data_IF_499443940598
#
_entry.id   IF_499443940598
#
_cell.length_a   1.000
_cell.length_b   1.000
_cell.length_c   1.000
_cell.angle_alpha   90.00
_cell.angle_beta   90.00
_cell.angle_gamma   90.00
#
_symmetry.space_group_name_H-M   'P 1'
#
loop_
_entity.id
_entity.type
_entity.pdbx_description
1 polymer ?
#
# COMPACT_ATOMS: atom_id res chain seq x y z
N UNK A 1 -2.05 0.95 8.07
CA UNK A 1 -1.55 0.30 9.50
C UNK A 1 -3.40 -0.69 9.77
N UNK A 2 -4.81 0.14 10.51
CA UNK A 2 -5.86 -0.47 10.58
C UNK A 2 -6.04 -1.72 10.35
N UNK A 3 -5.85 -1.97 8.81
CA UNK A 3 -6.88 -3.03 7.65
C UNK A 3 -5.94 -4.08 7.54
N UNK A 4 -4.58 -3.72 7.43
CA UNK A 4 -3.64 -4.76 6.42
C UNK A 4 -3.03 -5.34 7.48
N UNK A 5 -2.30 -4.57 7.99
CA UNK A 5 -1.12 -4.57 9.00
C UNK A 5 -1.49 -5.95 10.34
N UNK A 6 -2.25 -5.87 10.68
CA UNK A 6 -2.34 -6.75 12.07
C UNK A 6 -3.30 -8.49 11.31
N UNK A 7 -3.73 -8.24 10.19
CA UNK A 7 -4.30 -9.58 9.18
C UNK A 7 -2.86 -10.08 8.52
N UNK A 8 -1.77 -9.26 8.71
CA UNK A 8 -0.25 -9.66 8.21
C UNK A 8 0.37 -10.82 9.07
N UNK A 9 0.49 -9.53 10.17
CA UNK A 9 1.19 -10.25 11.59
C UNK A 9 0.47 -11.23 12.56
N UNK A 10 -0.90 -10.67 12.15
CA UNK A 10 -1.27 -11.06 13.86
C UNK A 10 -1.87 -10.07 14.88
N UNK A 11 -2.54 -9.84 15.42
CA UNK A 11 -3.18 -8.77 16.70
C UNK A 11 -2.29 -8.71 17.52
N UNK A 12 -1.88 -9.63 18.47
CA UNK A 12 -1.00 -10.23 19.20
C UNK A 12 0.55 -9.61 18.81
N UNK A 13 0.90 -10.01 17.50
CA UNK A 13 2.19 -9.06 17.34
C UNK A 13 2.39 -7.87 17.00
N UNK A 14 0.99 -7.90 16.65
CA UNK A 14 0.38 -6.11 16.16
C UNK A 14 0.69 -5.36 16.93
N UNK A 15 0.07 -5.44 18.57
CA UNK A 15 0.07 -5.10 19.62
C UNK A 15 1.70 -4.72 20.39
N UNK A 16 2.32 -5.99 20.20
CA UNK A 16 3.80 -6.11 20.57
C UNK A 16 4.65 -5.21 19.97
N UNK A 17 4.91 -5.34 18.73
CA UNK A 17 5.56 -4.44 17.87
C UNK A 17 5.08 -2.92 17.54
N UNK A 18 3.79 -2.82 17.19
CA UNK A 18 3.76 -1.24 16.67
C UNK A 18 2.95 -0.37 17.79
N UNK A 19 1.66 -1.35 18.14
CA UNK A 19 0.87 -0.51 19.78
C UNK A 19 0.13 0.61 19.38
N UNK A 20 -0.49 0.80 19.81
CA UNK A 20 -1.35 2.12 20.17
C UNK A 20 -0.06 3.60 19.20
N UNK A 21 -0.27 4.70 18.47
CA UNK A 21 0.22 5.48 18.30
C UNK A 21 0.68 7.00 19.27
N UNK A 22 1.96 7.10 19.91
CA UNK A 22 2.00 7.79 20.60
C UNK A 22 2.14 9.21 20.18
N UNK A 23 2.34 9.82 18.79
CA UNK A 23 2.75 11.31 18.88
C UNK A 23 4.13 10.52 17.47
N UNK A 24 4.84 12.00 16.96
CA UNK A 24 5.73 11.71 16.02
C UNK A 24 7.13 11.85 16.94
N UNK A 25 7.97 11.19 16.42
CA UNK A 25 9.43 11.12 16.94
C UNK A 25 10.55 11.22 16.00
N UNK A 26 10.77 12.45 16.26
CA UNK A 26 12.19 12.53 15.40
C UNK A 26 13.27 12.37 15.39
N UNK A 27 13.29 11.25 16.58
CA UNK A 27 14.79 10.17 16.66
C UNK A 27 14.26 9.16 16.05
N UNK A 28 13.48 8.60 15.40
CA UNK A 28 13.07 7.22 15.34
C UNK A 28 13.19 8.03 13.42
N UNK A 29 14.31 6.67 13.01
CA UNK A 29 14.91 6.15 11.77
C UNK A 29 13.47 5.83 10.27
N UNK A 30 12.92 6.45 10.08
CA UNK A 30 11.80 5.87 9.36
C UNK A 30 12.23 5.65 7.50
N UNK A 31 14.05 5.16 7.26
CA UNK A 31 14.25 4.66 6.34
C UNK A 31 13.96 3.09 6.45
N UNK A 32 13.61 2.67 5.06
CA UNK A 32 13.01 1.16 4.81
C UNK A 32 14.50 0.27 4.73
N UNK A 33 14.35 -0.79 5.67
CA UNK A 33 15.65 -1.40 6.25
C UNK A 33 15.89 -2.20 4.51
N UNK A 34 17.03 -2.18 4.85
CA UNK A 34 17.68 -3.66 3.74
C UNK A 34 17.25 -4.89 3.79
N UNK A 35 16.71 -5.41 4.68
CA UNK A 35 16.13 -6.93 4.95
C UNK A 35 14.73 -6.86 5.33
N UNK A 36 13.73 -5.95 4.83
CA UNK A 36 12.55 -5.39 4.66
C UNK A 36 11.84 -5.74 3.36
N UNK A 37 12.85 -4.77 2.83
CA UNK A 37 12.99 -4.57 0.97
C UNK A 37 13.34 -5.83 1.01
N UNK A 38 13.94 -6.65 0.79
CA UNK A 38 14.54 -7.45 -0.02
C UNK A 38 14.18 -9.12 0.66
N UNK A 39 13.90 -8.70 1.68
CA UNK A 39 13.03 -10.55 2.39
C UNK A 39 12.10 -10.57 3.11
N UNK A 40 12.12 -9.73 4.39
CA UNK A 40 10.71 -9.67 4.68
C UNK A 40 9.41 -9.59 4.18
N UNK A 41 9.03 -8.58 3.50
CA UNK A 41 8.36 -7.64 2.83
C UNK A 41 7.57 -8.81 1.26
N UNK A 42 8.89 -9.52 0.85
CA UNK A 42 8.72 -10.53 0.19
C UNK A 42 7.76 -11.61 0.60
N UNK A 43 7.43 -12.18 1.49
CA UNK A 43 6.19 -12.75 2.21
C UNK A 43 4.94 -12.90 0.90
N UNK A 44 4.49 -12.04 0.92
CA UNK A 44 3.46 -11.69 -0.44
C UNK A 44 3.87 -12.30 -1.57
N UNK A 45 4.72 -12.82 -2.10
CA UNK A 45 5.03 -13.39 -3.36
C UNK A 45 4.47 -15.14 -3.01
N UNK A 46 3.97 -15.28 -1.52
CA UNK A 46 3.51 -16.82 -1.21
C UNK A 46 2.12 -16.75 -1.56
N UNK A 47 1.75 -15.67 -1.60
CA UNK A 47 0.12 -15.04 -1.77
C UNK A 47 -0.50 -14.81 -2.92
N UNK A 48 0.36 -15.32 -3.90
CA UNK A 48 0.28 -14.58 -5.33
C UNK A 48 -0.69 -16.03 -5.97
N UNK A 49 -1.84 -15.77 -6.27
CA UNK A 49 -2.35 -17.36 -7.30
C UNK A 49 -1.90 -17.39 -8.34
N UNK A 50 -2.02 -19.06 -8.81
CA UNK A 50 -1.65 -19.10 -10.49
C UNK A 50 -2.74 -18.35 -11.11
N UNK A 51 -4.07 -17.99 -10.86
CA UNK A 51 -5.16 -17.77 -11.48
C UNK A 51 -5.14 -16.23 -11.44
N UNK A 52 -5.74 -15.18 -12.45
CA UNK A 52 -6.18 -13.93 -12.17
C UNK A 52 -7.68 -14.43 -12.32
N UNK A 53 -8.17 -14.42 -11.81
CA UNK A 53 -10.01 -13.89 -11.32
C UNK A 53 -10.41 -12.89 -12.05
N UNK A 54 -11.57 -13.32 -13.17
CA UNK A 54 -12.04 -12.04 -13.83
C UNK A 54 -13.58 -12.57 -13.92
N UNK A 55 -14.52 -11.41 -12.93
CA UNK A 55 -15.86 -11.86 -12.81
C UNK A 55 -17.02 -11.04 -13.02
N UNK A 56 -18.11 -11.34 -14.09
CA UNK A 56 -18.90 -10.38 -13.55
C UNK A 56 -19.97 -9.94 -12.56
N UNK A 57 -20.68 -9.08 -12.67
CA UNK A 57 -21.60 -8.25 -11.67
C UNK A 57 -22.18 -9.09 -10.72
N UNK A 58 -22.51 -10.44 -11.35
CA UNK A 58 -22.90 -11.61 -10.03
C UNK A 58 -21.80 -12.57 -9.53
N UNK A 59 -20.79 -11.60 -9.36
CA UNK A 59 -19.42 -12.71 -9.04
C UNK A 59 -19.18 -14.01 -9.49
N UNK A 60 -20.20 -13.94 -10.36
CA UNK A 60 -19.66 -15.34 -11.75
C UNK A 60 -18.49 -15.28 -12.75
N UNK A 61 -17.57 -16.48 -13.11
CA UNK A 61 -16.94 -16.39 -14.02
C UNK A 61 -17.82 -14.86 -15.57
N UNK A 62 -16.80 -14.14 -16.08
CA UNK A 62 -16.99 -13.50 -16.53
C UNK A 62 -17.07 -14.14 -18.51
N UNK A 63 -18.25 -13.62 -18.91
CA UNK A 63 -19.03 -14.33 -20.06
C UNK A 63 -17.69 -14.13 -21.33
N UNK A 64 -17.38 -13.13 -21.21
CA UNK A 64 -16.42 -12.72 -22.48
C UNK A 64 -15.27 -12.22 -21.91
N UNK A 65 -14.72 -12.29 -20.84
CA UNK A 65 -13.44 -11.85 -19.96
C UNK A 65 -13.23 -13.43 -19.29
N UNK A 66 -12.59 -14.45 -19.79
CA UNK A 66 -12.45 -15.74 -19.11
C UNK A 66 -11.10 -15.90 -18.05
N UNK A 67 -10.93 -16.26 -17.25
CA UNK A 67 -9.87 -16.46 -16.03
C UNK A 67 -8.32 -16.33 -16.69
N UNK A 68 -7.37 -15.51 -16.22
CA UNK A 68 -6.64 -15.63 -17.15
C UNK A 68 -4.60 -16.64 -16.33
N UNK A 69 -4.01 -17.47 -16.41
CA UNK A 69 -2.42 -17.36 -15.78
C UNK A 69 -2.00 -16.06 -15.79
N UNK A 70 -1.51 -16.19 -14.79
CA UNK A 70 -0.78 -15.05 -14.28
C UNK A 70 0.42 -15.03 -15.01
N UNK A 71 1.04 -15.76 -15.26
CA UNK A 71 2.14 -15.53 -16.67
C UNK A 71 1.87 -14.76 -17.50
N UNK A 72 0.59 -14.77 -18.47
CA UNK A 72 -0.25 -14.10 -19.32
C UNK A 72 -0.51 -12.95 -18.97
N UNK A 73 -0.67 -12.17 -18.12
CA UNK A 73 -0.70 -11.23 -17.27
C UNK A 73 -0.14 -9.97 -16.79
N UNK A 74 1.40 -10.63 -17.33
CA UNK A 74 2.65 -9.34 -16.98
C UNK A 74 2.90 -8.75 -18.00
N UNK A 75 3.01 -7.32 -18.02
CA UNK A 75 3.24 -6.62 -18.64
C UNK A 75 2.47 -6.01 -19.82
N UNK A 76 0.84 -6.68 -19.30
CA UNK A 76 0.15 -6.71 -20.75
C UNK A 76 -1.10 -5.74 -20.47
N UNK A 77 -0.77 -4.21 -20.09
CA UNK A 77 -1.86 -3.03 -19.76
C UNK A 77 -2.96 -3.14 -20.78
N UNK A 78 -2.21 -3.56 -22.13
CA UNK A 78 -3.31 -3.75 -23.44
C UNK A 78 -4.89 -4.17 -22.38
N UNK A 79 -4.61 -5.47 -21.82
CA UNK A 79 -5.95 -5.99 -21.49
C UNK A 79 -6.85 -5.65 -20.42
N UNK A 80 -6.44 -4.85 -19.67
CA UNK A 80 -7.64 -3.48 -19.22
C UNK A 80 -8.22 -2.49 -20.39
N UNK A 81 -7.63 -2.06 -21.62
CA UNK A 81 -7.91 -0.93 -22.62
C UNK A 81 -9.26 -2.00 -23.31
N UNK A 82 -8.92 -3.00 -23.50
CA UNK A 82 -9.47 -3.76 -24.62
C UNK A 82 -10.08 -5.14 -24.09
N UNK A 83 -10.34 -5.57 -22.81
CA UNK A 83 -10.83 -6.55 -22.19
C UNK A 83 -11.93 -6.37 -20.85
N UNK A 84 -12.87 -5.31 -20.99
CA UNK A 84 -13.07 -4.70 -20.50
C UNK A 84 -13.06 -3.75 -18.76
N UNK A 85 -11.96 -3.32 -18.97
CA UNK A 85 -11.55 -2.46 -18.00
C UNK A 85 -10.91 -3.00 -16.83
N UNK A 86 -10.92 -2.60 -15.48
CA UNK A 86 -10.92 -3.06 -14.40
C UNK A 86 -11.70 -3.77 -13.12
N UNK A 87 -12.74 -4.15 -13.52
CA UNK A 87 -13.98 -4.04 -13.12
C UNK A 87 -14.20 -5.74 -12.91
N UNK A 88 -13.59 -6.31 -13.98
CA UNK A 88 -13.84 -8.10 -14.30
C UNK A 88 -12.82 -8.14 -13.17
N UNK A 89 -11.39 -7.77 -13.07
CA UNK A 89 -10.61 -7.93 -12.17
C UNK A 89 -10.73 -7.52 -10.48
N UNK A 90 -11.15 -6.70 -10.57
CA UNK A 90 -11.17 -5.65 -9.51
C UNK A 90 -12.54 -6.76 -8.37
N UNK A 91 -13.44 -7.08 -9.07
CA UNK A 91 -14.50 -8.11 -8.83
C UNK A 91 -14.00 -9.72 -8.70
N UNK A 92 -12.86 -10.16 -9.51
CA UNK A 92 -12.11 -11.26 -9.12
C UNK A 92 -11.46 -11.24 -7.83
N UNK A 93 -10.71 -9.44 -7.78
CA UNK A 93 -9.61 -9.59 -6.39
C UNK A 93 -10.44 -9.65 -5.42
N UNK A 94 -11.59 -8.69 -4.92
CA UNK A 94 -12.07 -8.78 -3.58
C UNK A 94 -12.92 -10.09 -3.20
N UNK A 95 -13.73 -10.71 -4.25
CA UNK A 95 -14.62 -11.83 -4.72
C UNK A 95 -13.43 -13.09 -4.92
N UNK A 96 -12.47 -13.30 -4.41
CA UNK A 96 -11.64 -14.63 -4.77
C UNK A 96 -11.18 -14.87 -2.95
N UNK A 97 -10.14 -15.87 -2.44
CA UNK A 97 -9.87 -16.31 -1.31
C UNK A 97 -8.17 -15.90 -1.91
N UNK A 98 -7.57 -15.45 -1.39
CA UNK A 98 -5.83 -15.28 -1.83
C UNK A 98 -5.48 -16.36 -1.25
N UNK A 99 -4.09 -17.32 -2.20
CA UNK A 99 -3.57 -18.24 -1.70
C UNK A 99 -2.72 -18.29 -1.02
N UNK A 100 -2.66 -19.43 0.26
CA UNK A 100 -2.12 -19.45 1.11
C UNK A 100 -0.85 -20.50 1.15
N UNK A 101 0.36 -20.04 1.67
CA UNK A 101 1.29 -21.01 1.20
C UNK A 101 1.40 -21.42 2.17
N UNK A 102 1.85 -22.94 2.05
CA UNK A 102 2.43 -23.98 3.54
C UNK A 102 3.70 -23.94 2.88
N UNK A 103 4.64 -25.02 4.34
CA UNK A 103 5.64 -24.98 3.99
C UNK A 103 6.28 -26.09 2.58
N UNK A 104 5.10 -26.89 2.13
CA UNK A 104 5.57 -27.47 1.21
C UNK A 104 4.94 -27.26 -0.07
N UNK A 105 4.42 -26.32 -0.31
CA UNK A 105 4.07 -25.43 -1.19
C UNK A 105 3.69 -23.87 -1.24
N UNK A 106 5.14 -23.00 -1.27
CA UNK A 106 5.46 -21.90 -1.15
C UNK A 106 5.07 -21.33 -2.03
N UNK A 107 5.12 -21.28 -3.42
CA UNK A 107 5.01 -20.44 -4.50
C UNK A 107 4.67 -20.95 -5.58
N UNK A 108 3.65 -20.28 -6.43
CA UNK A 108 3.07 -21.24 -7.64
C UNK A 108 4.07 -21.26 -8.79
N UNK A 109 4.15 -22.40 -9.57
CA UNK A 109 4.81 -22.40 -11.25
C UNK A 109 4.70 -20.97 -12.12
N UNK A 110 3.39 -20.74 -11.81
CA UNK A 110 3.03 -19.55 -12.72
C UNK A 110 4.42 -18.06 -12.13
N UNK A 111 5.55 -17.97 -11.11
CA UNK A 111 6.42 -16.79 -10.64
C UNK A 111 7.87 -17.87 -10.47
N UNK A 112 7.49 -19.17 -10.36
CA UNK A 112 9.25 -19.99 -10.20
C UNK A 112 9.92 -19.99 -12.20
N UNK A 113 8.47 -20.74 -12.58
CA UNK A 113 9.09 -21.13 -13.91
C UNK A 113 8.56 -20.57 -15.10
N UNK A 114 7.47 -19.48 -15.02
CA UNK A 114 6.76 -18.90 -16.04
C UNK A 114 6.98 -16.85 -15.77
N UNK A 115 7.68 -16.86 -14.69
CA UNK A 115 8.03 -15.44 -14.69
C UNK A 115 8.74 -14.46 -15.52
N UNK A 116 8.10 -13.74 -16.32
CA UNK A 116 8.33 -12.65 -17.51
C UNK A 116 9.49 -11.51 -16.64
N UNK A 117 11.04 -11.45 -17.17
CA UNK A 117 11.24 -9.72 -16.38
C UNK A 117 11.58 -8.77 -18.19
N UNK A 118 10.81 -7.93 -18.16
CA UNK A 118 11.36 -6.81 -18.91
C UNK A 118 12.74 -7.00 -19.41
N UNK A 119 13.12 -7.01 -20.57
CA UNK A 119 14.13 -7.15 -21.66
C UNK A 119 15.01 -8.33 -21.30
N UNK A 120 14.43 -9.23 -20.69
CA UNK A 120 14.71 -10.61 -20.76
C UNK A 120 14.03 -11.55 -21.54
N UNK A 121 14.65 -12.25 -22.65
CA UNK A 121 13.73 -13.29 -23.65
C UNK A 121 13.60 -14.83 -22.73
N UNK A 122 14.20 -14.97 -21.82
CA UNK A 122 13.74 -16.20 -21.39
C UNK A 122 12.86 -16.09 -20.01
N UNK A 123 12.06 -17.05 -19.35
CA UNK A 123 11.72 -17.23 -18.07
C UNK A 123 12.52 -17.67 -17.01
N UNK A 124 11.95 -16.15 -15.72
CA UNK A 124 12.98 -16.83 -14.93
C UNK A 124 12.10 -17.09 -13.66
N UNK A 125 13.16 -17.31 -12.44
CA UNK A 125 12.56 -17.95 -10.90
C UNK A 125 12.51 -16.86 -10.05
N UNK A 126 10.93 -16.26 -9.47
CA UNK A 126 10.59 -15.40 -8.93
C UNK A 126 11.49 -15.80 -7.62
N UNK A 127 11.76 -17.36 -7.03
CA UNK A 127 12.30 -17.30 -5.61
C UNK A 127 13.39 -17.68 -5.70
N UNK A 128 14.32 -17.91 -6.61
CA UNK A 128 15.96 -18.41 -7.17
C UNK A 128 15.98 -16.40 -7.13
N UNK A 129 15.50 -15.81 -7.62
CA UNK A 129 16.14 -14.11 -7.68
C UNK A 129 15.67 -13.91 -6.28
N UNK A 130 14.98 -14.18 -5.25
CA UNK A 130 15.14 -13.40 -3.89
C UNK A 130 15.82 -14.01 -3.15
N UNK A 131 16.57 -15.58 -3.28
CA UNK A 131 17.64 -16.29 -2.27
C UNK A 131 18.84 -15.25 -3.01
N UNK A 132 19.26 -15.32 -4.49
CA UNK A 132 20.49 -14.53 -4.97
C UNK A 132 20.39 -12.88 -4.93
N UNK A 133 19.61 -12.42 -4.57
CA UNK A 133 18.94 -10.81 -3.93
C UNK A 133 19.37 -11.16 -2.59
N UNK A 134 19.13 -11.41 -2.02
CA UNK A 134 19.17 -11.62 -0.01
C UNK A 134 20.83 -11.29 0.07
N UNK A 135 21.51 -12.35 -0.77
CA UNK A 135 22.66 -12.48 -1.38
C UNK A 135 23.81 -11.34 -1.88
N UNK A 136 23.13 -10.86 -2.53
CA UNK A 136 24.01 -9.65 -3.51
C UNK A 136 23.68 -8.75 -2.42
N UNK A 137 22.61 -8.72 -1.58
CA UNK A 137 22.37 -7.31 -0.51
C UNK A 137 23.20 -7.38 0.74
N UNK A 138 24.07 -8.95 1.01
CA UNK A 138 25.01 -8.86 2.04
C UNK A 138 24.03 -9.37 3.23
N UNK A 139 23.02 -9.55 3.44
CA UNK A 139 21.55 -9.77 4.10
C UNK A 139 22.55 -11.06 4.80
N UNK A 140 22.47 -11.00 6.36
CA UNK A 140 22.70 -11.86 7.75
C UNK A 140 22.04 -13.20 6.96
N UNK A 141 22.75 -14.29 7.70
CA UNK A 141 22.00 -15.60 7.54
C UNK A 141 20.48 -15.30 8.65
N UNK A 142 19.40 -16.90 8.37
CA UNK A 142 18.19 -16.30 9.34
C UNK A 142 18.51 -16.74 10.80
N UNK A 143 19.04 -16.96 11.33
CA UNK A 143 19.92 -17.64 12.98
C UNK A 143 19.76 -15.81 13.69
N UNK A 144 20.57 -15.10 12.55
CA UNK A 144 20.94 -13.88 13.01
C UNK A 144 19.79 -12.72 13.26
N UNK A 145 18.76 -12.92 12.10
CA UNK A 145 17.71 -12.14 12.45
C UNK A 145 16.91 -12.84 13.45
N UNK A 146 16.78 -14.01 13.57
CA UNK A 146 15.92 -14.81 14.72
C UNK A 146 16.50 -14.09 16.30
N UNK A 147 18.02 -13.66 16.38
CA UNK A 147 18.29 -13.14 17.38
C UNK A 147 17.78 -12.08 17.49
N UNK A 148 18.18 -10.98 16.64
CA UNK A 148 17.90 -9.76 16.24
C UNK A 148 16.19 -9.11 17.23
N UNK A 149 15.45 -10.69 16.94
CA UNK A 149 14.22 -10.63 16.90
C UNK A 149 13.76 -11.25 18.27
N UNK A 150 14.69 -11.59 19.08
CA UNK A 150 14.83 -11.99 20.30
C UNK A 150 14.23 -13.42 20.31
N UNK A 151 14.07 -14.10 19.13
CA UNK A 151 14.08 -15.82 18.57
C UNK A 151 15.19 -16.30 18.75
N UNK A 152 15.24 -17.57 19.51
CA UNK A 152 16.14 -18.65 19.55
C UNK A 152 16.59 -18.86 18.55
N UNK A 153 17.91 -18.76 18.58
CA UNK A 153 18.72 -19.74 17.26
C UNK A 153 18.57 -21.48 17.19
N UNK A 154 17.80 -22.02 15.81
CA UNK A 154 18.17 -22.98 15.70
C UNK A 154 19.50 -23.74 15.13
N UNK A 155 19.56 -25.06 16.00
CA UNK A 155 20.93 -25.48 15.97
C UNK A 155 21.00 -26.66 15.41
N UNK A 156 20.00 -27.63 15.07
CA UNK A 156 19.70 -29.06 15.03
C UNK A 156 18.53 -28.65 13.90
N UNK A 157 18.47 -30.47 13.31
CA UNK A 157 17.18 -30.44 12.63
C UNK A 157 16.62 -30.87 13.05
N UNK A 158 16.23 -30.66 14.38
CA UNK A 158 14.98 -31.12 15.84
C UNK A 158 14.24 -29.78 15.61
N UNK A 159 15.00 -28.95 15.78
CA UNK A 159 14.67 -27.71 16.12
C UNK A 159 14.07 -26.50 15.12
N UNK A 160 14.66 -27.44 13.89
CA UNK A 160 14.16 -26.28 12.60
C UNK A 160 12.89 -27.34 11.89
N UNK A 161 12.68 -28.19 12.47
CA UNK A 161 11.38 -29.30 12.26
C UNK A 161 10.46 -28.49 13.16
N UNK A 162 10.63 -28.04 14.33
CA UNK A 162 9.80 -27.30 15.08
C UNK A 162 9.20 -25.96 14.60
N UNK A 163 9.80 -25.18 14.37
CA UNK A 163 9.74 -24.12 13.59
C UNK A 163 8.91 -24.30 12.43
N UNK A 164 9.49 -25.12 11.45
CA UNK A 164 8.57 -25.32 9.97
C UNK A 164 7.32 -25.94 9.98
N UNK A 165 7.37 -26.91 11.36
CA UNK A 165 6.29 -28.00 11.09
C UNK A 165 5.62 -28.63 9.87
N UNK A 166 7.02 -29.12 9.09
CA UNK A 166 7.29 -29.90 8.21
C UNK A 166 8.41 -30.69 8.23
N UNK A 167 8.54 -31.83 8.54
CA UNK A 167 9.42 -33.02 8.62
C UNK A 167 10.73 -33.06 7.79
N UNK A 168 10.09 -33.38 6.09
CA UNK A 168 10.79 -33.01 4.83
C UNK A 168 11.32 -32.10 4.15
N UNK A 169 10.36 -30.94 4.66
CA UNK A 169 11.12 -29.60 4.27
C UNK A 169 12.02 -29.07 5.08
N UNK A 170 12.01 -29.33 6.48
CA UNK A 170 13.37 -29.14 7.39
C UNK A 170 14.27 -30.12 6.92
N UNK A 171 13.87 -31.21 6.39
CA UNK A 171 15.23 -32.07 6.23
C UNK A 171 15.87 -31.85 4.89
N UNK A 172 15.28 -31.54 3.82
CA UNK A 172 15.57 -30.92 2.57
C UNK A 172 16.37 -29.58 2.93
N UNK A 173 15.82 -28.82 3.39
CA UNK A 173 16.61 -27.38 3.85
C UNK A 173 18.07 -27.73 4.70
N UNK A 174 17.71 -28.59 5.54
CA UNK A 174 19.41 -28.89 5.95
C UNK A 174 19.89 -29.26 4.96
N UNK A 175 19.43 -30.31 4.23
CA UNK A 175 20.69 -31.29 3.68
C UNK A 175 21.26 -29.92 2.48
N UNK A 176 20.38 -28.95 1.75
CA UNK A 176 20.89 -27.91 1.09
C UNK A 176 21.72 -26.66 1.77
N UNK A 177 21.53 -26.69 2.99
CA UNK A 177 22.50 -25.31 3.69
C UNK A 177 23.49 -25.79 4.56
N UNK A 178 23.65 -27.15 5.26
CA UNK A 178 24.70 -27.78 5.50
C UNK A 178 24.27 -27.45 7.03
N UNK A 179 24.26 -25.67 7.40
CA UNK A 179 24.33 -24.83 8.75
C UNK A 179 23.29 -24.36 8.82
N UNK A 180 22.20 -24.40 9.64
CA UNK A 180 20.84 -23.43 10.13
C UNK A 180 21.13 -22.06 9.74
N UNK A 181 22.27 -21.65 10.25
CA UNK A 181 22.74 -20.24 10.26
C UNK A 181 23.24 -19.51 8.47
N UNK A 182 23.49 -20.17 7.79
CA UNK A 182 23.30 -20.28 6.33
C UNK A 182 21.88 -20.04 5.73
N UNK A 183 21.02 -20.45 5.92
CA UNK A 183 19.67 -20.42 5.41
C UNK A 183 19.00 -18.78 5.32
N UNK A 184 19.07 -18.73 4.16
CA UNK A 184 18.94 -17.48 3.37
C UNK A 184 17.45 -16.37 4.01
N UNK A 185 17.80 -15.44 4.52
CA UNK A 185 16.30 -15.00 5.60
C UNK A 185 14.96 -14.98 4.96
N UNK A 186 15.14 -14.83 3.66
CA UNK A 186 13.66 -15.04 2.94
C UNK A 186 13.16 -15.92 2.99
N UNK A 187 14.23 -17.29 2.75
CA UNK A 187 13.38 -18.57 3.15
C UNK A 187 12.77 -18.56 4.16
N UNK A 188 13.73 -18.54 5.38
CA UNK A 188 13.90 -18.93 6.57
C UNK A 188 12.46 -18.08 6.89
N UNK A 189 12.00 -16.83 6.65
CA UNK A 189 10.79 -16.43 7.31
C UNK A 189 9.78 -16.69 6.74
N UNK A 190 9.60 -17.37 5.30
CA UNK A 190 8.34 -18.16 4.95
C UNK A 190 7.83 -19.08 4.93
N UNK A 191 9.39 -20.10 5.44
CA UNK A 191 9.31 -21.52 5.97
C UNK A 191 8.58 -21.61 7.37
N UNK A 192 8.49 -20.62 8.28
CA UNK A 192 8.03 -20.81 9.72
C UNK A 192 6.55 -20.64 9.39
N UNK A 193 6.19 -21.77 10.66
CA UNK A 193 4.16 -22.08 10.63
C UNK A 193 3.90 -20.36 11.04
N UNK A 194 2.32 -20.52 10.07
CA UNK A 194 1.95 -19.10 10.87
C UNK A 194 1.23 -18.77 11.84
N UNK A 195 1.38 -17.39 12.20
CA UNK A 195 0.86 -16.73 13.73
C UNK A 195 -0.68 -17.32 13.59
N UNK A 196 -1.07 -17.66 14.98
CA UNK A 196 -2.54 -17.55 14.88
C UNK A 196 -3.09 -16.09 14.30
N UNK A 197 -4.28 -16.07 13.10
CA UNK A 197 -4.95 -15.23 12.62
C UNK A 197 -3.84 -14.24 12.14
N UNK A 198 -2.84 -14.61 11.72
CA UNK A 198 -1.32 -13.81 10.82
C UNK A 198 -1.15 -14.68 9.49
N UNK A 199 -0.42 -14.52 8.24
CA UNK A 199 0.01 -14.98 7.19
C UNK A 199 1.32 -14.63 7.13
N UNK A 200 2.00 -14.79 8.47
CA UNK A 200 3.45 -14.79 8.90
C UNK A 200 3.90 -15.36 10.08
N UNK A 201 4.99 -16.27 9.78
CA UNK A 201 5.55 -16.36 11.31
C UNK A 201 6.45 -15.68 12.34
N UNK A 202 6.98 -15.68 13.04
CA UNK A 202 7.23 -14.97 14.13
C UNK A 202 8.75 -14.12 14.10
N UNK A 203 9.31 -14.84 13.01
CA UNK A 203 10.62 -13.87 12.88
C UNK A 203 9.83 -12.70 11.33
N UNK A 204 9.00 -13.26 10.44
CA UNK A 204 8.02 -12.37 9.79
C UNK A 204 7.47 -11.17 10.69
N UNK A 205 7.27 -11.26 11.42
CA UNK A 205 5.84 -10.87 12.27
C UNK A 205 6.75 -9.31 12.81
N UNK A 206 7.89 -10.17 13.60
CA UNK A 206 9.24 -8.94 13.85
C UNK A 206 9.95 -7.92 13.05
N UNK A 207 10.18 -8.37 11.75
CA UNK A 207 10.01 -7.80 11.00
C UNK A 207 9.85 -6.74 10.23
N UNK A 208 8.88 -6.98 10.13
CA UNK A 208 7.49 -6.43 9.35
C UNK A 208 6.82 -5.23 10.51
N UNK A 209 6.78 -5.89 11.58
CA UNK A 209 6.42 -5.07 12.59
C UNK A 209 7.18 -3.76 13.40
N UNK A 210 8.34 -4.11 13.26
CA UNK A 210 9.38 -2.93 13.39
C UNK A 210 9.62 -1.92 12.86
N UNK A 211 9.49 -2.27 11.08
CA UNK A 211 9.68 -1.26 9.91
C UNK A 211 8.40 -1.05 10.05
N UNK A 212 7.19 -1.03 10.52
CA UNK A 212 5.91 -0.48 9.84
C UNK A 212 5.94 0.47 11.39
N UNK A 213 6.12 0.14 12.38
CA UNK A 213 6.63 1.01 13.44
C UNK A 213 7.36 2.22 13.42
N UNK A 214 8.09 2.05 12.42
CA UNK A 214 9.48 3.04 12.29
C UNK A 214 8.80 3.93 10.78
N UNK A 215 8.25 3.92 10.34
CA UNK A 215 6.91 4.04 8.67
C UNK A 215 6.64 5.19 10.12
N UNK A 216 5.38 4.88 10.81
CA UNK A 216 4.36 5.51 11.59
C UNK A 216 5.16 6.47 12.70
N UNK A 217 6.22 5.64 13.52
CA UNK A 217 6.93 7.13 14.09
C UNK A 217 7.74 8.02 13.76
N UNK A 218 8.33 7.90 12.49
CA UNK A 218 9.13 8.21 12.24
C UNK A 218 8.64 9.46 11.43
N UNK A 219 7.16 9.20 10.79
CA UNK A 219 6.50 10.34 9.96
C UNK A 219 6.32 11.57 10.54
N UNK A 220 6.82 12.65 10.19
CA UNK A 220 6.21 13.95 10.28
C UNK A 220 4.55 14.56 9.98
N UNK A 221 4.43 13.56 8.70
CA UNK A 221 3.09 14.24 8.12
C UNK A 221 2.12 12.31 7.96
N UNK A 222 2.41 11.69 9.33
CA UNK A 222 1.43 10.70 9.87
C UNK A 222 0.06 10.86 9.80
N UNK A 223 -0.88 10.97 9.63
CA UNK A 223 -2.14 11.45 9.76
C UNK A 223 -2.73 11.88 10.95
N UNK A 224 -1.85 11.11 11.82
CA UNK A 224 -2.60 11.04 13.47
C UNK A 224 -2.01 12.47 14.05
N UNK A 225 -0.41 12.53 13.43
CA UNK A 225 0.09 13.50 14.12
C UNK A 225 -0.85 14.89 14.11
N UNK A 226 -0.19 15.73 15.40
CA UNK A 226 -0.52 16.95 16.06
C UNK A 226 -0.27 17.69 14.69
N UNK A 227 -1.74 18.93 14.59
CA UNK A 227 -1.12 19.56 13.15
C UNK A 227 -1.57 19.50 12.07
N UNK A 228 -1.33 17.71 11.98
CA UNK A 228 -2.00 17.45 10.38
C UNK A 228 -3.24 17.51 10.14
N UNK A 229 -4.00 16.89 10.80
CA UNK A 229 -5.46 17.58 10.59
C UNK A 229 -6.05 17.77 11.52
N UNK A 230 -7.23 18.54 11.34
CA UNK A 230 -8.39 18.90 12.63
C UNK A 230 -8.91 17.71 13.19
N UNK A 231 -9.61 17.59 14.39
CA UNK A 231 -10.18 16.25 15.00
C UNK A 231 -10.92 15.95 14.76
N UNK A 232 -11.78 17.06 14.37
CA UNK A 232 -12.98 16.65 12.59
C UNK A 232 -12.45 16.44 11.39
N UNK A 233 -11.44 16.36 10.91
CA UNK A 233 -11.04 15.75 9.63
C UNK A 233 -10.65 14.09 9.95
N UNK A 234 -9.89 14.26 11.08
CA UNK A 234 -9.32 12.82 11.92
C UNK A 234 -10.52 11.83 12.00
N UNK A 235 -11.57 12.60 12.45
CA UNK A 235 -13.33 11.80 12.62
C UNK A 235 -13.69 11.15 11.29
N UNK A 236 -13.51 12.10 10.39
CA UNK A 236 -14.23 12.06 9.14
C UNK A 236 -13.11 10.78 8.54
N UNK A 237 -11.77 10.54 8.19
CA UNK A 237 -10.61 9.84 7.52
C UNK A 237 -11.26 8.27 8.44
N UNK A 238 -11.58 8.45 9.73
CA UNK A 238 -11.80 6.96 10.03
C UNK A 238 -13.14 6.05 9.33
N UNK A 239 -13.79 7.15 9.16
CA UNK A 239 -14.57 6.38 8.08
C UNK A 239 -14.09 5.80 6.59
N UNK A 240 -13.11 6.29 6.28
CA UNK A 240 -12.94 5.58 4.81
C UNK A 240 -12.08 4.22 4.59
N UNK A 241 -12.66 3.79 3.86
CA UNK A 241 -12.22 1.94 3.31
C UNK A 241 -11.81 1.83 2.20
N UNK A 242 -10.89 0.72 1.96
CA UNK A 242 -10.61 0.20 0.38
C UNK A 242 -12.00 -0.37 -0.24
N UNK A 243 -13.12 -0.94 0.46
CA UNK A 243 -14.19 -1.12 0.56
C UNK A 243 -15.11 0.24 -0.47
N UNK A 244 -15.17 1.22 -0.09
CA UNK A 244 -15.50 2.81 -0.14
C UNK A 244 -14.50 2.97 -1.58
N UNK A 245 -13.36 3.15 -1.28
CA UNK A 245 -12.63 3.26 -2.58
C UNK A 245 -12.97 3.06 -4.34
N UNK A 246 -13.21 1.75 -4.09
CA UNK A 246 -13.46 0.62 -5.24
C UNK A 246 -15.20 1.05 -5.70
N UNK A 247 -16.06 1.71 -4.44
CA UNK A 247 -17.33 2.10 -4.91
C UNK A 247 -17.18 3.38 -5.73
N UNK A 248 -15.98 4.28 -5.01
CA UNK A 248 -16.43 5.53 -5.82
C UNK A 248 -15.78 5.86 -7.15
N UNK A 249 -14.83 4.49 -7.38
CA UNK A 249 -13.74 4.74 -8.21
C UNK A 249 -14.17 3.59 -9.73
N UNK A 250 -14.82 3.12 -9.61
CA UNK A 250 -15.43 1.73 -10.20
C UNK A 250 -16.53 1.68 -10.81
N UNK A 251 -17.15 1.04 -11.37
CA UNK A 251 -19.15 0.16 -11.74
C UNK A 251 -19.29 -0.86 -10.51
N UNK A 252 -18.81 -1.19 -10.04
CA UNK A 252 -19.32 -2.26 -8.81
C UNK A 252 -20.06 -1.47 -7.77
N UNK A 253 -20.87 -2.35 -7.63
CA UNK A 253 -22.51 -2.10 -6.83
C UNK A 253 -22.40 -2.83 -5.49
N UNK A 254 -21.57 -4.02 -5.29
CA UNK A 254 -21.59 -4.02 -4.33
C UNK A 254 -20.03 -5.00 -3.75
N UNK A 255 -19.93 -4.70 -2.12
CA UNK A 255 -18.89 -4.87 -2.06
C UNK A 255 -18.44 -5.46 -0.08
N UNK A 256 -17.63 -6.52 -0.48
CA UNK A 256 -17.71 -6.74 1.64
C UNK A 256 -16.89 -5.11 2.12
N UNK A 257 -17.32 -5.37 3.34
CA UNK A 257 -17.17 -4.55 4.30
C UNK A 257 -16.05 -3.65 4.67
N UNK A 258 -15.14 -5.04 4.87
CA UNK A 258 -13.52 -5.34 4.50
C UNK A 258 -12.54 -6.01 3.13
N UNK A 259 -12.70 -5.26 2.30
CA UNK A 259 -12.00 -5.75 1.16
C UNK A 259 -10.73 -6.76 1.70
N UNK A 260 -10.05 -6.90 2.06
CA UNK A 260 -9.22 -8.07 2.65
C UNK A 260 -9.25 -9.07 3.34
N UNK A 261 -10.67 -9.48 3.94
CA UNK A 261 -11.75 -10.63 4.13
C UNK A 261 -12.32 -11.35 2.70
N UNK A 262 -12.11 -12.41 2.91
CA UNK A 262 -12.82 -13.23 1.87
C UNK A 262 -14.18 -13.47 2.58
N UNK A 263 -15.15 -12.90 2.00
CA UNK A 263 -17.21 -13.11 2.13
C UNK A 263 -17.39 -13.94 0.67
N UNK A 264 -19.05 -14.57 0.75
CA UNK A 264 -19.13 -15.17 -0.25
C UNK A 264 -20.69 -14.06 -0.93
N UNK A 265 -20.34 -14.42 -1.89
CA UNK A 265 -21.56 -13.52 -2.76
C UNK A 265 -22.32 -13.77 -2.87
N UNK A 266 -23.74 -13.71 -2.40
CA UNK A 266 -24.28 -12.26 -2.09
C UNK A 266 -24.68 -11.98 -0.58
N UNK A 267 -24.34 -13.15 0.13
CA UNK A 267 -24.76 -12.99 1.67
C UNK A 267 -23.50 -12.06 2.69
N UNK A 268 -22.69 -11.85 2.40
CA UNK A 268 -21.29 -10.75 2.45
C UNK A 268 -20.97 -10.05 1.73
N UNK A 269 -22.08 -9.42 1.01
CA UNK A 269 -21.68 -8.10 0.78
C UNK A 269 -22.88 -7.34 0.76
N UNK A 270 -22.48 -6.05 0.90
CA UNK A 270 -23.14 -4.47 0.58
C UNK A 270 -23.62 -4.03 0.06
N UNK A 271 -24.55 -3.33 -0.77
CA UNK A 271 -24.84 -2.00 -1.13
C UNK A 271 -23.69 -0.80 -1.33
N UNK A 272 -23.24 -0.75 -1.97
CA UNK A 272 -21.94 0.46 -2.18
C UNK A 272 -22.79 1.84 -1.51
N UNK A 273 -24.35 2.19 -1.60
CA UNK A 273 -24.91 3.00 -1.15
C UNK A 273 -24.93 2.90 0.46
N UNK A 274 -24.45 1.96 1.43
CA UNK A 274 -24.85 1.80 2.10
C UNK A 274 -23.22 1.97 3.05
N UNK A 275 -22.15 1.91 2.41
CA UNK A 275 -21.09 2.07 2.72
C UNK A 275 -20.64 3.40 3.26
N UNK A 276 -20.18 3.53 4.29
CA UNK A 276 -19.25 4.91 4.99
C UNK A 276 -18.61 5.74 3.88
N UNK A 277 -18.65 6.84 4.10
CA UNK A 277 -17.71 7.87 3.11
C UNK A 277 -17.20 8.46 3.64
N UNK A 278 -16.06 9.21 3.31
CA UNK A 278 -15.43 10.65 4.20
C UNK A 278 -16.48 11.82 3.37
N UNK A 279 -16.68 12.76 4.27
CA UNK A 279 -17.00 13.75 4.27
C UNK A 279 -16.70 15.14 4.24
N UNK A 280 -16.17 15.38 2.90
CA UNK A 280 -15.09 16.73 2.53
C UNK A 280 -15.35 17.77 3.38
N UNK A 281 -16.68 17.92 3.88
CA UNK A 281 -17.18 19.62 4.20
C UNK A 281 -16.40 19.68 5.30
N UNK A 282 -15.45 18.66 6.11
CA UNK A 282 -14.76 18.85 7.24
C UNK A 282 -12.81 19.60 6.68
N UNK A 283 -13.28 19.74 5.06
CA UNK A 283 -11.82 20.33 4.18
C UNK A 283 -12.48 21.91 4.24
N UNK A 284 -13.58 22.45 4.32
CA UNK A 284 -14.65 23.30 3.86
C UNK A 284 -13.62 24.87 4.29
N UNK A 285 -12.56 25.79 3.88
CA UNK A 285 -12.57 26.46 4.35
C UNK A 285 -13.44 27.43 4.19
N UNK A 286 -13.55 28.07 5.77
CA UNK A 286 -14.31 29.25 5.34
C UNK A 286 -13.52 30.64 4.77
N UNK A 287 -14.25 31.08 3.72
CA UNK A 287 -13.78 32.81 3.18
C UNK A 287 -13.61 33.53 3.78
N UNK A 288 -12.22 33.89 4.03
CA UNK A 288 -11.76 34.90 5.40
C UNK A 288 -12.39 36.14 5.01
N UNK A 289 -12.32 36.38 5.83
CA UNK A 289 -13.30 37.87 6.07
C UNK A 289 -12.69 38.80 4.81
N UNK A 290 -11.23 38.86 4.91
CA UNK A 290 -10.92 39.38 3.87
C UNK A 290 -11.26 39.90 2.67
N UNK A 291 -11.49 38.10 2.16
CA UNK A 291 -12.30 37.69 0.87
C UNK A 291 -13.71 37.67 0.49
N UNK A 292 -14.70 37.75 1.57
CA UNK A 292 -15.59 38.26 1.50
C UNK A 292 -15.72 39.63 1.49
N UNK A 293 -15.13 40.46 2.19
CA UNK A 293 -15.09 41.93 1.83
C UNK A 293 -14.49 42.49 0.55
N UNK A 294 -13.25 42.05 -0.15
CA UNK A 294 -12.44 41.98 -1.27
C UNK A 294 -13.70 41.26 -2.48
N UNK A 295 -14.05 40.24 -2.56
CA UNK A 295 -14.86 40.13 -3.31
C UNK A 295 -13.79 38.86 -4.08
N UNK A 296 -14.33 37.58 -4.66
CA UNK A 296 -13.19 36.82 -5.39
C UNK A 296 -12.11 37.44 -6.38
N UNK A 297 -10.89 37.30 -6.52
CA UNK A 297 -9.87 37.91 -7.53
C UNK A 297 -10.72 37.25 -8.99
N UNK A 298 -10.80 38.66 -9.74
CA UNK A 298 -11.59 38.25 -11.39
C UNK A 298 -10.50 37.09 -11.86
N UNK A 299 -10.81 36.13 -12.81
CA UNK A 299 -9.98 35.01 -13.28
C UNK A 299 -9.59 35.81 -14.40
N UNK A 300 -8.28 35.21 -15.12
CA UNK A 300 -7.55 35.94 -16.05
C UNK A 300 -7.38 34.80 -17.42
N UNK A 301 -7.53 35.44 -18.58
CA UNK A 301 -7.42 34.42 -19.53
C UNK A 301 -6.16 33.81 -19.62
N UNK A 302 -5.73 32.18 -19.77
CA UNK A 302 -4.68 31.88 -19.81
C UNK A 302 -3.78 32.06 -18.74
N UNK A 303 -4.28 32.04 -17.68
CA UNK A 303 -3.78 32.24 -16.07
C UNK A 303 -4.25 32.00 -15.38
N UNK A 304 -3.80 31.64 -13.93
CA UNK A 304 -4.52 31.64 -12.89
C UNK A 304 -4.04 32.60 -11.38
N UNK A 305 -4.68 32.52 -10.22
CA UNK A 305 -4.22 32.93 -9.11
C UNK A 305 -4.27 31.87 -7.83
N UNK A 306 -3.24 32.77 -6.98
CA UNK A 306 -3.76 31.26 -5.48
C UNK A 306 -4.16 32.64 -4.92
N UNK A 307 -4.61 32.42 -3.72
CA UNK A 307 -4.82 33.41 -2.66
C UNK A 307 -3.68 32.63 -1.28
N UNK A 308 -3.10 34.25 -0.61
CA UNK A 308 -1.98 33.38 0.58
C UNK A 308 -2.70 35.27 1.24
N UNK A 309 -1.94 34.64 2.47
CA UNK A 309 -1.84 35.51 3.59
C UNK A 309 -0.49 36.09 3.75
N UNK A 310 -0.13 37.37 3.85
CA UNK A 310 1.07 38.05 3.59
C UNK A 310 1.14 39.38 4.90
N UNK A 311 1.89 38.98 6.23
CA UNK A 311 1.78 40.21 7.20
C UNK A 311 -0.12 40.34 7.43
N UNK A 312 -0.77 39.21 7.50
CA UNK A 312 -2.09 39.40 7.78
C UNK A 312 -3.14 40.25 6.58
N UNK A 313 -2.64 40.50 5.65
CA UNK A 313 -3.56 40.35 4.72
C UNK A 313 -3.24 39.73 3.62
N UNK A 314 -4.67 39.20 3.04
CA UNK A 314 -5.23 38.98 2.23
C UNK A 314 -4.19 39.48 0.43
N UNK A 315 -4.03 38.33 -0.65
CA UNK A 315 -3.18 38.87 -1.49
C UNK A 315 -3.63 37.49 -2.38
N UNK A 316 -3.69 38.01 -3.80
CA UNK A 316 -3.49 37.46 -4.91
C UNK A 316 -2.70 37.05 -5.74
N UNK A 317 -1.67 35.87 -5.92
CA UNK A 317 -1.07 35.86 -6.82
C UNK A 317 -1.15 35.25 -8.12
N UNK A 318 -0.83 36.31 -9.24
CA UNK A 318 -1.65 35.40 -10.33
C UNK A 318 0.02 34.86 -11.33
N UNK A 319 -0.61 33.56 -11.94
CA UNK A 319 0.39 33.09 -12.60
C UNK A 319 -0.05 33.32 -13.90
N UNK A 320 0.51 33.04 -15.26
CA UNK A 320 0.93 32.78 -16.88
C UNK A 320 0.75 31.26 -17.01
N UNK A 321 -0.29 30.67 -18.00
CA UNK A 321 0.43 29.09 -18.30
C UNK A 321 1.23 29.32 -19.36
N UNK A 322 1.82 28.42 -19.40
CA UNK A 322 2.78 28.17 -20.63
C UNK A 322 2.98 28.63 -21.83
N UNK A 323 3.86 29.54 -22.24
CA UNK A 323 3.70 30.24 -23.56
C UNK A 323 2.75 31.82 -23.52
N UNK A 324 2.84 31.92 -22.45
CA UNK A 324 2.17 33.71 -22.33
C UNK A 324 3.26 34.19 -20.72
N UNK A 325 3.27 35.17 -21.18
CA UNK A 325 4.16 36.09 -20.55
C UNK A 325 3.09 37.54 -19.54
N UNK A 326 3.31 37.46 -18.24
CA UNK A 326 2.66 38.12 -17.58
C UNK A 326 2.87 39.44 -17.81
N UNK A 327 1.72 40.27 -17.88
CA UNK A 327 1.58 42.02 -18.22
C UNK A 327 0.66 42.96 -17.07
N UNK A 328 1.59 43.60 -16.33
CA UNK A 328 0.76 43.74 -14.93
C UNK A 328 1.13 43.35 -13.52
N UNK A 329 0.65 43.57 -12.54
CA UNK A 329 1.15 43.30 -11.49
C UNK A 329 0.81 41.76 -10.95
N UNK A 330 1.96 41.18 -10.58
CA UNK A 330 1.71 39.40 -10.05
C UNK A 330 1.33 39.34 -8.70
N UNK A 331 0.99 40.34 -8.38
CA UNK A 331 0.46 40.11 -6.92
C UNK A 331 -0.56 41.84 -6.79
N UNK A 332 -1.62 40.98 -6.01
CA UNK A 332 -2.89 42.28 -5.63
C UNK A 332 -3.36 41.81 -4.27
N UNK A 333 -3.42 43.42 -3.45
CA UNK A 333 -3.81 42.69 -2.27
C UNK A 333 -5.00 43.31 -1.72
N UNK A 334 -5.41 42.86 -0.73
CA UNK A 334 -7.18 43.62 -0.52
C UNK A 334 -6.53 44.28 0.62
N UNK A 335 -7.17 45.60 0.29
CA UNK A 335 -7.12 46.71 1.12
C UNK A 335 -8.46 47.64 1.12
N UNK A 336 -8.55 47.65 2.44
CA UNK A 336 -10.23 48.70 2.05
C UNK A 336 -11.50 48.35 1.67
N UNK A 337 -11.68 46.66 1.89
CA UNK A 337 -12.84 46.31 0.90
C UNK A 337 -12.18 46.39 -0.53
N UNK A 338 -11.03 46.57 -1.01
CA UNK A 338 -10.94 46.41 -2.51
C UNK A 338 -9.48 45.92 -2.95
N UNK A 339 -9.38 45.49 -4.10
CA UNK A 339 -8.06 44.42 -4.64
C UNK A 339 -7.08 46.34 -4.92
N UNK A 340 -6.18 46.02 -4.48
CA UNK A 340 -5.09 47.14 -4.59
C UNK A 340 -4.81 47.49 -6.30
N UNK A 341 -5.06 46.68 -7.15
CA UNK A 341 -4.65 46.66 -8.88
C UNK A 341 -5.86 46.07 -9.23
N UNK A 342 -5.57 46.31 -11.01
CA UNK A 342 -6.33 45.25 -11.84
C UNK A 342 -5.78 44.13 -11.74
N UNK A 343 -6.36 42.79 -12.09
CA UNK A 343 -5.60 42.09 -12.21
C UNK A 343 -4.68 42.15 -13.41
N UNK A 344 -3.47 41.35 -13.64
CA UNK A 344 -3.01 41.40 -14.87
C UNK A 344 -3.52 40.16 -16.43
N UNK A 345 -2.83 40.79 -17.22
CA UNK A 345 -3.05 40.05 -18.34
C UNK A 345 -1.77 39.00 -18.93
N UNK A 346 -2.56 38.02 -19.20
CA UNK A 346 -1.50 37.10 -20.46
C UNK A 346 -1.41 36.96 -21.56
N UNK A 347 -0.47 37.60 -22.16
CA UNK A 347 -0.16 37.47 -23.37
C UNK A 347 0.45 36.43 -23.83
N UNK A 348 -0.11 36.03 -25.42
CA UNK A 348 1.31 34.96 -25.97
C UNK A 348 2.57 35.69 -26.02
N UNK A 349 3.43 35.28 -25.96
CA UNK A 349 4.71 35.57 -26.99
C UNK A 349 5.37 35.23 -27.93
#
# INVERSE_FOLDING_TARGET
>A
MRDYVPKIIGEESFEHYIGPYRGYDPTTDPSTSNVFATAAFRFGHGTISPILQRLNESFQMHEHFPHLRISSTFFSPWRIVKEGGIEPTLRGTIGTPASTASANMLLTEEVTERLIVVNNSQFTDLASLNLQRGRDHGLPGYNDWRSFCGLERIKTLEGLKEVVRDYRVAEKILQLYKNPDNIDVWLGGLVEDTLPGSRTGPLNACLIGKQMKAFRDGDRFWWEADGMFSQQQKDELLNGSLSRIICDNSNIREVHTDSFRFGKFPNDYLSCDHMPSINLEAWREEKSRDLVQCGTPRQIKNGDFILSSTSGKLVALYSCYHGFKLKGAAAIICEENRWSNQPPQCTGT
#
